data_IF_150482992582
#
_entry.id   IF_150482992582
#
_cell.length_a   1.000
_cell.length_b   1.000
_cell.length_c   1.000
_cell.angle_alpha   90.00
_cell.angle_beta   90.00
_cell.angle_gamma   90.00
#
_symmetry.space_group_name_H-M   'P 1'
#
loop_
_entity.id
_entity.type
_entity.pdbx_description
1 polymer ?
#
# COMPACT_ATOMS: atom_id res chain seq x y z
N UNK A 1 26.52 15.77 -23.95
CA UNK A 1 26.80 16.40 -25.81
C UNK A 1 26.63 14.95 -25.80
N UNK A 2 26.67 13.42 -25.61
CA UNK A 2 26.31 12.43 -25.88
C UNK A 2 25.22 12.28 -26.60
N UNK A 3 23.82 12.23 -25.49
CA UNK A 3 22.75 12.42 -26.21
C UNK A 3 22.04 13.70 -26.97
N UNK A 4 22.68 14.55 -26.80
CA UNK A 4 22.19 15.06 -27.97
C UNK A 4 23.25 15.00 -29.62
N UNK A 5 23.97 14.96 -29.37
CA UNK A 5 24.68 13.85 -30.45
C UNK A 5 23.52 12.58 -31.21
N UNK A 6 23.16 11.93 -30.00
CA UNK A 6 22.47 10.49 -30.72
C UNK A 6 21.28 10.53 -31.51
N UNK A 7 20.31 11.94 -30.39
CA UNK A 7 19.27 12.43 -31.39
C UNK A 7 19.23 13.13 -32.30
N UNK A 8 20.09 13.54 -32.62
CA UNK A 8 20.56 14.38 -34.55
C UNK A 8 20.52 13.53 -35.23
N UNK A 9 21.38 12.37 -34.62
CA UNK A 9 22.03 11.11 -35.56
C UNK A 9 20.97 10.02 -35.79
N UNK A 10 20.28 9.83 -35.17
CA UNK A 10 18.59 9.36 -34.84
C UNK A 10 17.36 9.40 -35.75
N UNK A 11 17.47 10.91 -35.90
CA UNK A 11 16.85 12.48 -36.21
C UNK A 11 15.70 12.21 -35.50
N UNK A 12 15.74 11.89 -33.82
CA UNK A 12 14.89 12.17 -32.95
C UNK A 12 14.42 13.72 -32.79
N UNK A 13 13.36 13.85 -31.29
CA UNK A 13 12.99 15.14 -31.60
C UNK A 13 13.25 15.70 -30.42
N UNK A 14 13.54 14.95 -29.35
CA UNK A 14 14.09 15.08 -28.32
C UNK A 14 14.37 14.11 -27.34
N UNK A 15 14.64 14.16 -25.75
CA UNK A 15 15.01 13.47 -25.35
C UNK A 15 13.46 12.20 -24.55
N UNK A 16 12.59 12.53 -24.61
CA UNK A 16 11.62 11.48 -24.43
C UNK A 16 11.88 10.38 -25.53
N UNK A 17 11.91 11.04 -26.84
CA UNK A 17 11.95 10.46 -28.11
C UNK A 17 12.98 9.34 -28.01
N UNK A 18 14.40 9.96 -27.34
CA UNK A 18 15.44 9.27 -27.21
C UNK A 18 15.58 8.17 -26.26
N UNK A 19 14.55 7.90 -25.06
CA UNK A 19 13.99 7.42 -24.29
C UNK A 19 13.48 6.00 -24.89
N UNK A 20 12.68 6.47 -25.63
CA UNK A 20 11.51 5.57 -26.40
C UNK A 20 12.41 4.81 -27.44
N UNK A 21 13.51 5.54 -27.96
CA UNK A 21 14.70 4.45 -28.65
C UNK A 21 14.97 3.77 -28.01
N UNK A 22 15.94 4.10 -26.99
CA UNK A 22 16.38 3.23 -26.01
C UNK A 22 15.79 2.08 -25.56
N UNK A 23 14.16 2.66 -25.39
CA UNK A 23 13.02 0.91 -25.19
C UNK A 23 13.28 0.25 -26.38
N UNK A 24 12.99 0.34 -27.25
CA UNK A 24 12.64 -0.12 -28.72
C UNK A 24 13.51 -0.72 -28.59
N UNK A 25 14.86 -0.14 -28.35
CA UNK A 25 16.29 -1.73 -28.95
C UNK A 25 16.15 -2.27 -27.77
N UNK A 26 16.17 -2.04 -26.40
CA UNK A 26 15.57 -3.40 -25.68
C UNK A 26 14.55 -4.29 -25.72
N UNK A 27 13.31 -3.87 -26.36
CA UNK A 27 12.35 -4.52 -26.62
C UNK A 27 12.45 -5.33 -27.77
N UNK A 28 13.58 -5.15 -28.63
CA UNK A 28 14.06 -6.20 -29.53
C UNK A 28 14.81 -6.58 -29.33
N UNK A 29 15.90 -6.76 -28.21
CA UNK A 29 16.74 -7.79 -27.71
C UNK A 29 16.03 -8.36 -26.89
N UNK A 30 14.88 -8.24 -26.15
CA UNK A 30 14.63 -9.22 -25.30
C UNK A 30 13.41 -10.22 -26.18
N UNK A 31 12.80 -9.80 -27.26
CA UNK A 31 12.03 -10.37 -28.41
C UNK A 31 12.98 -11.41 -29.15
N UNK A 32 13.85 -11.26 -29.07
CA UNK A 32 14.97 -11.97 -30.11
C UNK A 32 15.22 -13.26 -28.82
N UNK A 33 15.10 -13.43 -27.70
CA UNK A 33 14.78 -14.35 -26.69
C UNK A 33 13.38 -14.78 -26.36
N UNK A 34 12.72 -14.52 -27.11
CA UNK A 34 11.34 -14.94 -26.52
C UNK A 34 10.93 -14.40 -25.48
N UNK A 35 10.96 -13.02 -24.77
CA UNK A 35 10.72 -12.60 -23.83
C UNK A 35 10.05 -11.24 -24.05
N UNK A 36 8.91 -10.67 -23.30
CA UNK A 36 8.35 -9.21 -23.84
C UNK A 36 8.38 -8.57 -22.63
N UNK A 37 9.27 -7.04 -22.90
CA UNK A 37 9.55 -5.76 -22.27
C UNK A 37 8.14 -5.68 -21.11
N UNK A 38 8.44 -5.63 -20.21
CA UNK A 38 7.52 -4.61 -18.76
C UNK A 38 8.50 -3.57 -18.75
N UNK A 39 7.92 -2.50 -18.35
CA UNK A 39 8.62 -1.03 -18.28
C UNK A 39 7.64 -0.48 -17.32
N UNK A 40 7.99 0.69 -16.20
CA UNK A 40 7.59 1.36 -15.35
C UNK A 40 6.82 2.37 -16.54
N UNK A 41 6.33 3.25 -16.17
CA UNK A 41 5.07 3.78 -17.09
C UNK A 41 5.50 4.81 -17.52
N UNK A 42 7.04 5.56 -17.11
CA UNK A 42 7.77 6.30 -17.80
C UNK A 42 7.82 5.79 -19.45
N UNK A 43 7.87 4.68 -19.89
CA UNK A 43 7.74 4.17 -20.86
C UNK A 43 7.09 4.53 -22.16
N UNK A 44 5.55 5.49 -21.35
CA UNK A 44 5.18 6.27 -22.26
C UNK A 44 5.80 7.56 -22.76
N UNK A 45 6.61 8.18 -22.18
CA UNK A 45 7.11 9.45 -22.77
C UNK A 45 7.51 9.09 -23.99
N UNK A 46 7.50 9.58 -25.31
CA UNK A 46 8.22 9.31 -26.29
C UNK A 46 7.50 8.69 -27.05
N UNK A 47 6.57 7.83 -26.88
CA UNK A 47 5.99 6.85 -27.46
C UNK A 47 6.60 4.98 -27.09
N UNK A 48 5.16 4.27 -26.97
CA UNK A 48 5.30 2.87 -26.14
C UNK A 48 5.78 2.53 -27.47
N UNK A 49 6.67 1.02 -26.95
CA UNK A 49 7.11 -0.13 -27.44
C UNK A 49 6.05 -0.84 -27.76
N UNK A 50 5.70 -1.38 -29.04
CA UNK A 50 4.33 -2.13 -29.91
C UNK A 50 3.89 -2.93 -29.16
N UNK A 51 5.13 -3.81 -28.59
CA UNK A 51 4.87 -5.04 -27.07
C UNK A 51 4.60 -4.96 -26.00
N UNK A 52 5.11 -3.60 -25.56
CA UNK A 52 5.45 -3.41 -23.88
C UNK A 52 4.27 -3.75 -23.39
N UNK A 53 4.15 -4.16 -21.30
CA UNK A 53 3.18 -4.19 -20.68
C UNK A 53 3.73 -2.62 -20.14
N UNK A 54 2.95 -2.38 -19.31
CA UNK A 54 3.53 -0.47 -18.59
C UNK A 54 3.14 -1.24 -17.18
N UNK A 55 3.54 -1.13 -16.43
CA UNK A 55 3.25 -0.46 -14.90
C UNK A 55 3.17 0.80 -14.23
N UNK A 56 1.49 0.75 -13.76
CA UNK A 56 1.30 2.12 -13.92
C UNK A 56 1.87 2.17 -12.31
N UNK A 57 2.62 3.08 -11.55
CA UNK A 57 3.27 3.34 -10.54
C UNK A 57 2.93 4.89 -10.31
N UNK A 58 2.97 6.13 -11.10
CA UNK A 58 2.89 7.18 -10.53
C UNK A 58 1.09 7.40 -10.37
N UNK A 59 0.75 7.02 -10.68
CA UNK A 59 -1.31 7.07 -10.04
C UNK A 59 -1.65 6.18 -10.96
N UNK A 60 -2.92 5.92 -11.21
CA UNK A 60 -3.57 5.25 -12.46
C UNK A 60 -3.58 5.74 -13.84
N UNK A 61 -3.07 7.02 -13.72
CA UNK A 61 -3.11 7.78 -15.32
C UNK A 61 -2.65 6.57 -16.61
N UNK A 62 -1.20 6.36 -16.46
CA UNK A 62 -0.81 6.01 -16.99
C UNK A 62 -0.80 4.31 -17.39
N UNK A 63 -1.34 3.87 -16.48
CA UNK A 63 -2.77 2.34 -16.65
C UNK A 63 -3.81 2.42 -17.56
N UNK A 64 -4.44 3.94 -16.92
CA UNK A 64 -5.45 4.19 -17.83
C UNK A 64 -5.42 4.40 -19.60
N UNK A 65 -4.19 5.21 -19.29
CA UNK A 65 -3.83 5.27 -20.86
C UNK A 65 -3.44 3.87 -21.61
N UNK A 66 -2.60 3.02 -21.05
CA UNK A 66 -1.96 2.19 -22.25
C UNK A 66 -3.13 1.27 -22.36
N UNK A 67 -3.70 0.80 -21.25
CA UNK A 67 -5.03 -0.41 -21.41
C UNK A 67 -6.06 0.19 -22.52
N UNK A 68 -6.36 1.30 -22.87
CA UNK A 68 -7.26 1.78 -23.44
C UNK A 68 -6.32 2.42 -24.88
N UNK A 69 -4.81 2.19 -25.12
CA UNK A 69 -4.19 1.76 -26.51
C UNK A 69 -3.94 0.79 -26.71
N UNK A 70 -4.59 -0.65 -26.17
CA UNK A 70 -4.66 -1.67 -25.98
C UNK A 70 -2.87 -2.78 -25.36
N UNK A 71 -2.64 -1.83 -24.13
CA UNK A 71 -1.09 -2.66 -23.63
C UNK A 71 -1.49 -3.07 -22.80
N UNK A 72 -1.18 -4.35 -22.45
CA UNK A 72 -1.16 -4.62 -21.38
C UNK A 72 -0.49 -4.19 -19.83
N UNK A 73 -1.15 -4.29 -18.76
CA UNK A 73 -1.12 -3.36 -17.94
C UNK A 73 -0.67 -4.00 -16.56
N UNK A 74 0.12 -3.75 -15.63
CA UNK A 74 0.41 -4.16 -14.05
C UNK A 74 -0.18 -2.87 -13.36
N UNK A 75 -1.08 -2.69 -12.65
CA UNK A 75 -1.41 -1.24 -11.68
C UNK A 75 -0.49 -1.48 -10.22
N UNK A 76 -0.01 -0.42 -9.99
CA UNK A 76 1.18 -0.70 -8.89
C UNK A 76 1.07 0.70 -8.79
N UNK A 77 0.10 1.38 -8.57
CA UNK A 77 -0.08 3.00 -7.92
C UNK A 77 0.28 3.09 -6.00
N UNK A 78 1.34 3.92 -6.34
CA UNK A 78 1.63 4.41 -4.82
C UNK A 78 0.43 5.35 -3.92
N UNK A 79 -0.22 5.65 -5.14
CA UNK A 79 -1.44 6.67 -3.98
C UNK A 79 -2.63 5.78 -3.93
N UNK A 80 -2.90 4.15 -4.86
CA UNK A 80 -3.63 3.55 -4.16
C UNK A 80 -3.41 2.49 -3.11
N UNK A 81 -2.69 3.45 -2.50
CA UNK A 81 -1.57 2.09 -1.12
C UNK A 81 -1.03 0.92 -1.53
N UNK A 82 -0.40 0.83 -2.63
CA UNK A 82 0.32 -0.42 -2.98
C UNK A 82 2.31 -0.05 -3.14
N UNK A 83 2.59 1.02 -2.82
CA UNK A 83 3.91 0.98 -1.85
C UNK A 83 3.98 0.47 -0.67
N UNK A 84 4.11 -0.87 -0.59
CA UNK A 84 3.92 -1.05 1.10
C UNK A 84 5.26 -1.28 2.10
N UNK A 85 6.15 -0.49 1.73
CA UNK A 85 7.35 -0.07 2.28
C UNK A 85 6.58 1.14 2.91
N UNK A 86 5.50 2.29 3.01
CA UNK A 86 5.14 3.22 3.37
C UNK A 86 4.52 2.31 5.02
N UNK A 87 4.54 3.73 5.93
CA UNK A 87 3.75 3.27 7.55
C UNK A 87 2.21 2.81 6.93
N UNK A 88 2.04 1.93 7.95
CA UNK A 88 0.73 1.23 7.88
C UNK A 88 -0.16 1.50 9.51
N UNK A 89 0.51 2.58 10.29
CA UNK A 89 0.24 2.52 11.36
C UNK A 89 0.45 3.83 11.68
N UNK A 90 0.82 4.56 13.03
CA UNK A 90 1.86 5.91 13.51
C UNK A 90 2.91 5.87 13.11
N UNK A 91 3.46 6.79 12.83
CA UNK A 91 4.81 7.87 11.63
C UNK A 91 6.05 7.65 13.37
N UNK A 92 5.02 7.93 14.34
CA UNK A 92 5.64 8.34 15.68
C UNK A 92 6.14 7.04 16.60
N UNK A 93 5.67 6.31 16.22
CA UNK A 93 5.83 4.00 16.80
C UNK A 93 6.47 3.41 16.07
N UNK A 94 6.24 2.90 14.80
CA UNK A 94 6.30 2.29 13.91
C UNK A 94 8.04 2.77 13.62
N UNK A 95 8.79 1.81 12.74
CA UNK A 95 10.24 2.02 11.96
C UNK A 95 10.23 2.55 11.07
N UNK A 96 10.89 3.44 10.70
CA UNK A 96 11.27 4.60 9.48
C UNK A 96 10.47 4.06 8.68
N UNK A 97 10.19 4.66 7.70
CA UNK A 97 9.63 4.03 6.42
C UNK A 97 9.94 5.61 5.69
N UNK A 98 9.99 5.52 4.28
CA UNK A 98 10.01 6.33 3.34
C UNK A 98 9.08 7.42 3.47
N UNK A 99 7.84 7.65 3.68
CA UNK A 99 6.64 8.28 3.84
C UNK A 99 5.59 7.60 3.65
N UNK A 100 4.48 8.76 3.94
CA UNK A 100 3.40 8.08 3.58
C UNK A 100 2.31 7.24 3.93
N UNK A 101 1.22 7.08 3.81
CA UNK A 101 0.37 6.20 4.76
C UNK A 101 -0.56 5.11 3.80
N UNK A 102 -0.48 3.49 4.13
CA UNK A 102 -0.76 2.82 3.42
C UNK A 102 -1.74 1.72 4.02
N UNK A 103 -2.06 2.05 4.87
CA UNK A 103 -3.07 1.01 5.85
C UNK A 103 -3.44 0.05 4.87
N UNK A 104 -4.18 -1.43 6.24
CA UNK A 104 -4.65 -2.82 5.64
C UNK A 104 -5.72 -2.54 4.80
N UNK A 105 -6.82 -1.82 5.02
CA UNK A 105 -8.03 -0.97 4.39
C UNK A 105 -7.83 -0.49 3.26
N UNK A 106 -6.82 0.47 2.84
CA UNK A 106 -6.60 0.98 1.41
C UNK A 106 -6.39 -0.02 0.71
N UNK A 107 -5.26 -1.03 1.04
CA UNK A 107 -5.00 -1.70 0.28
C UNK A 107 -5.93 -2.88 -0.70
N UNK A 108 -6.87 -3.49 0.51
CA UNK A 108 -7.65 -4.32 0.57
C UNK A 108 -9.36 -3.65 -0.23
N UNK A 109 -9.26 -2.38 -0.30
CA UNK A 109 -10.44 -1.28 -1.24
C UNK A 109 -9.69 -1.08 -2.33
N UNK A 110 -8.10 -1.34 -2.85
CA UNK A 110 -7.93 -0.88 -4.06
C UNK A 110 -8.73 -1.70 -5.21
N UNK A 111 -9.06 -0.95 -6.52
CA UNK A 111 -10.21 -1.51 -7.16
C UNK A 111 -8.80 -1.84 -8.84
N UNK A 112 -8.00 -3.13 -9.04
CA UNK A 112 -6.96 -2.59 -10.22
C UNK A 112 -7.78 -2.08 -11.30
N UNK A 113 -9.31 -2.41 -11.51
CA UNK A 113 -9.76 -1.74 -12.90
C UNK A 113 -10.50 -0.29 -12.80
N UNK A 114 -9.81 1.15 -12.64
CA UNK A 114 -10.30 1.90 -13.01
C UNK A 114 -11.44 2.03 -13.90
N UNK A 115 -12.44 2.73 -13.75
CA UNK A 115 -13.89 2.91 -14.42
C UNK A 115 -13.19 3.90 -15.98
N UNK A 116 -12.69 4.45 -15.93
CA UNK A 116 -11.99 5.34 -17.02
C UNK A 116 -11.85 4.35 -17.91
N UNK A 117 -11.25 3.05 -17.61
CA UNK A 117 -11.11 2.06 -18.96
C UNK A 117 -12.46 1.78 -19.39
N UNK A 118 -12.00 1.77 -20.66
CA UNK A 118 -13.21 1.66 -21.66
C UNK A 118 -13.46 0.04 -21.36
N UNK A 119 -14.79 -0.18 -21.61
CA UNK A 119 -15.17 -2.09 -21.30
C UNK A 119 -14.59 -2.70 -21.98
N UNK A 120 -14.17 -2.39 -23.30
CA UNK A 120 -13.39 -3.62 -23.92
C UNK A 120 -12.39 -3.77 -23.96
N UNK A 121 -11.23 -2.66 -23.14
CA UNK A 121 -10.05 -2.56 -23.10
C UNK A 121 -10.00 -3.04 -21.95
N UNK A 122 -10.73 -3.48 -20.73
CA UNK A 122 -10.38 -3.97 -19.69
C UNK A 122 -9.65 -5.54 -19.08
N UNK A 123 -10.13 -6.20 -20.65
CA UNK A 123 -9.02 -7.24 -20.62
C UNK A 123 -7.53 -7.37 -20.44
N UNK A 124 -6.82 -5.82 -20.72
CA UNK A 124 -5.92 -6.02 -20.72
C UNK A 124 -5.25 -5.39 -19.37
N UNK A 125 -6.17 -4.97 -18.38
CA UNK A 125 -5.27 -4.83 -16.93
C UNK A 125 -4.95 -6.70 -16.24
N UNK A 126 -3.67 -6.75 -16.35
CA UNK A 126 -3.26 -8.27 -15.84
C UNK A 126 -3.20 -8.10 -14.37
N UNK A 127 -3.28 -7.17 -13.73
CA UNK A 127 -3.82 -7.62 -12.30
C UNK A 127 -3.05 -6.27 -11.71
N UNK A 128 -2.85 -6.06 -10.27
CA UNK A 128 -1.99 -5.47 -9.76
C UNK A 128 -0.89 -6.02 -9.10
N UNK A 129 0.57 -5.40 -8.29
CA UNK A 129 1.50 -5.36 -7.75
C UNK A 129 1.58 -4.43 -6.26
N UNK A 130 1.84 -5.06 -5.27
CA UNK A 130 2.44 -4.23 -4.27
C UNK A 130 4.13 -4.35 -4.74
N UNK A 131 4.58 -2.89 -3.93
CA UNK A 131 6.16 -2.88 -4.01
C UNK A 131 6.82 -2.70 -2.69
N UNK A 132 7.81 -3.10 -2.53
CA UNK A 132 8.42 -2.85 -1.31
C UNK A 132 10.40 -2.57 -1.62
N UNK A 133 9.85 -1.56 -1.58
CA UNK A 133 11.41 -0.77 -2.50
C UNK A 133 12.20 -0.68 -0.81
N UNK A 134 13.50 -0.96 -0.77
CA UNK A 134 14.96 -1.36 0.33
C UNK A 134 15.36 0.18 0.71
N UNK A 135 15.01 1.16 0.37
CA UNK A 135 15.84 2.38 1.14
C UNK A 135 15.45 2.49 2.73
N UNK A 136 14.84 1.61 3.28
CA UNK A 136 14.27 1.90 4.55
C UNK A 136 14.38 0.22 5.41
N UNK A 137 14.74 -0.84 4.32
CA UNK A 137 14.24 -2.21 4.35
C UNK A 137 15.75 -2.99 4.79
N UNK A 138 16.02 -2.98 5.75
CA UNK A 138 17.36 -3.39 6.30
C UNK A 138 17.53 -4.65 6.83
N UNK A 139 15.89 -5.19 7.65
CA UNK A 139 15.86 -6.55 7.80
C UNK A 139 14.73 -7.61 7.30
N UNK A 140 15.50 -8.96 7.03
CA UNK A 140 14.21 -9.47 6.56
C UNK A 140 13.08 -9.59 7.90
N UNK A 141 12.63 -9.36 8.73
CA UNK A 141 11.57 -9.65 10.15
C UNK A 141 11.11 -8.06 9.43
N UNK A 142 11.56 -7.14 9.26
CA UNK A 142 11.17 -5.80 9.02
C UNK A 142 10.79 -6.02 7.41
N UNK A 143 10.90 -6.11 6.48
CA UNK A 143 10.10 -6.41 5.17
C UNK A 143 8.80 -7.16 5.73
N UNK A 144 9.31 -8.84 6.29
CA UNK A 144 7.40 -9.38 6.53
C UNK A 144 6.82 -8.35 7.20
N UNK A 145 7.00 -7.34 7.90
CA UNK A 145 6.55 -6.74 8.92
C UNK A 145 5.91 -5.64 8.18
N UNK A 146 6.42 -5.19 7.24
CA UNK A 146 5.75 -3.96 5.97
C UNK A 146 4.89 -4.83 5.11
N UNK A 147 5.25 -6.12 4.85
CA UNK A 147 4.50 -6.84 3.82
C UNK A 147 3.01 -7.47 3.96
N UNK A 148 3.08 -7.96 5.84
CA UNK A 148 1.94 -8.52 5.93
C UNK A 148 1.23 -7.92 7.17
N UNK A 149 0.01 -7.63 6.93
CA UNK A 149 -1.29 -8.70 6.34
C UNK A 149 -1.28 -7.93 5.03
N UNK A 150 -0.84 -6.96 4.47
CA UNK A 150 -1.54 -6.41 3.08
C UNK A 150 -1.14 -6.86 1.83
N UNK A 151 0.12 -7.48 2.05
CA UNK A 151 0.36 -8.69 0.53
C UNK A 151 -1.22 -9.35 0.46
N UNK A 152 -1.62 -9.84 1.94
CA UNK A 152 -2.91 -10.85 1.98
C UNK A 152 -4.40 -10.14 1.69
N UNK A 153 -4.26 -9.05 1.60
CA UNK A 153 -5.45 -7.87 1.35
C UNK A 153 -5.17 -7.62 -0.26
N UNK A 154 -4.06 -7.23 -0.87
CA UNK A 154 -3.89 -7.18 -2.16
C UNK A 154 -4.18 -8.62 -2.63
N UNK A 155 -3.90 -9.81 -2.52
CA UNK A 155 -4.85 -11.31 -3.02
C UNK A 155 -5.85 -11.32 -2.93
N UNK A 156 -6.81 -11.04 -1.47
CA UNK A 156 -8.03 -11.16 -1.98
C UNK A 156 -8.37 -9.79 -3.24
N UNK A 157 -8.09 -8.67 -3.06
CA UNK A 157 -8.37 -7.74 -3.88
C UNK A 157 -8.11 -7.78 -5.27
N UNK A 158 -7.64 -8.88 -5.56
CA UNK A 158 -7.24 -8.93 -7.42
C UNK A 158 -7.71 -10.54 -7.76
N UNK A 159 -7.96 -11.10 -6.68
CA UNK A 159 -8.77 -12.41 -7.07
C UNK A 159 -10.33 -12.60 -6.75
N UNK A 160 -10.44 -11.50 -6.31
CA UNK A 160 -12.44 -11.38 -5.58
C UNK A 160 -12.95 -10.45 -6.32
N UNK A 161 -14.12 -10.25 -6.99
CA UNK A 161 -14.61 -9.10 -7.54
C UNK A 161 -15.43 -8.16 -6.46
N UNK A 162 -15.03 -6.86 -7.25
CA UNK A 162 -15.35 -5.61 -5.65
C UNK A 162 -16.30 -6.18 -4.68
N UNK A 163 -17.80 -6.16 -6.01
CA UNK A 163 -19.12 -6.88 -5.37
C UNK A 163 -19.43 -7.94 -4.18
N UNK A 164 -17.63 -8.55 -3.83
CA UNK A 164 -18.31 -9.96 -2.87
C UNK A 164 -16.83 -9.38 -1.92
N UNK A 165 -16.02 -7.94 -1.98
CA UNK A 165 -15.08 -7.61 -0.85
C UNK A 165 -16.02 -7.07 -0.03
N UNK A 166 -15.47 -7.96 1.21
CA UNK A 166 -16.19 -7.22 3.19
C UNK A 166 -15.18 -7.30 3.80
N UNK A 167 -14.46 -5.94 4.14
CA UNK A 167 -13.58 -5.62 4.40
C UNK A 167 -13.55 -6.38 5.97
N UNK A 168 -14.36 -6.08 6.59
CA UNK A 168 -15.09 -6.73 7.99
C UNK A 168 -14.94 -8.03 7.68
N UNK A 169 -15.37 -9.03 7.10
CA UNK A 169 -15.22 -10.76 6.90
C UNK A 169 -13.91 -10.95 6.50
N UNK A 170 -13.44 -10.21 5.68
CA UNK A 170 -11.92 -10.56 5.49
C UNK A 170 -10.70 -10.02 7.01
N UNK A 171 -11.28 -9.01 7.90
CA UNK A 171 -10.22 -8.87 8.86
C UNK A 171 -11.08 -10.22 10.00
N UNK A 172 -11.83 -10.75 9.48
CA UNK A 172 -12.07 -11.74 10.78
C UNK A 172 -11.58 -13.35 10.00
N UNK A 173 -11.48 -13.41 8.57
CA UNK A 173 -10.50 -14.51 8.19
C UNK A 173 -8.98 -14.49 8.27
N UNK A 174 -8.55 -12.71 8.67
CA UNK A 174 -7.58 -12.88 8.73
C UNK A 174 -6.73 -13.34 9.84
N UNK A 175 -7.79 -14.03 11.24
CA UNK A 175 -7.15 -15.04 11.60
C UNK A 175 -6.66 -16.18 12.14
N UNK A 176 -7.22 -16.80 10.89
CA UNK A 176 -6.53 -18.01 10.60
C UNK A 176 -5.40 -17.77 9.16
N UNK A 177 -5.23 -16.67 8.98
CA UNK A 177 -3.71 -16.19 7.92
C UNK A 177 -2.52 -16.26 8.88
N UNK A 178 -2.80 -15.39 10.52
CA UNK A 178 -1.80 -15.06 11.31
C UNK A 178 -1.23 -16.31 11.93
N UNK A 179 -2.10 -17.45 12.00
CA UNK A 179 -1.70 -18.92 12.78
C UNK A 179 -0.76 -19.37 11.48
N UNK A 180 -1.01 -19.28 10.36
CA UNK A 180 0.21 -19.48 9.19
C UNK A 180 1.39 -18.63 9.41
N UNK A 181 1.30 -17.53 9.83
CA UNK A 181 2.22 -16.65 9.91
C UNK A 181 3.10 -17.20 11.01
N UNK A 182 2.50 -17.17 12.13
CA UNK A 182 3.10 -17.68 13.14
C UNK A 182 3.59 -19.44 13.52
N UNK A 183 3.19 -19.69 12.51
CA UNK A 183 4.05 -21.33 12.32
C UNK A 183 4.93 -21.39 11.31
N UNK A 184 5.05 -19.96 10.95
CA UNK A 184 6.27 -19.98 9.39
C UNK A 184 7.13 -18.86 10.01
N UNK A 185 6.80 -18.29 11.64
CA UNK A 185 7.85 -17.59 12.74
C UNK A 185 7.88 -16.12 11.78
N UNK A 186 7.22 -15.94 10.61
CA UNK A 186 7.36 -14.59 10.16
C UNK A 186 6.72 -13.71 10.63
N UNK A 187 7.32 -12.49 11.32
CA UNK A 187 7.14 -11.13 11.55
C UNK A 187 5.60 -10.05 10.46
N UNK A 188 5.15 -10.07 11.40
CA UNK A 188 3.54 -9.40 10.80
C UNK A 188 3.40 -8.08 11.79
N UNK A 189 2.67 -6.74 10.85
CA UNK A 189 2.31 -5.66 11.70
C UNK A 189 0.97 -6.31 12.41
N UNK A 190 0.84 -5.77 13.52
CA UNK A 190 -0.27 -6.45 14.55
C UNK A 190 -0.87 -4.24 14.97
N UNK A 191 -1.92 -3.95 14.22
CA UNK A 191 -2.41 -2.45 14.63
C UNK A 191 -2.34 -2.14 16.06
N UNK A 192 -2.20 -1.20 16.52
CA UNK A 192 -2.46 -0.60 17.83
C UNK A 192 -3.40 -0.95 18.34
N UNK A 193 -3.65 -1.04 19.48
CA UNK A 193 -4.80 -1.21 19.95
C UNK A 193 -5.98 -0.21 19.81
N UNK A 194 -7.05 -0.16 19.28
CA UNK A 194 -8.03 0.80 19.19
C UNK A 194 -9.01 0.93 20.13
N UNK A 195 -9.42 2.17 20.23
CA UNK A 195 -10.29 2.41 21.08
C UNK A 195 -11.68 3.01 20.26
N UNK A 196 -12.62 2.14 20.30
CA UNK A 196 -14.19 2.88 19.98
C UNK A 196 -14.35 4.16 20.08
N UNK A 197 -14.31 5.34 19.39
CA UNK A 197 -14.84 6.46 19.69
C UNK A 197 -16.22 6.80 19.19
N UNK A 198 -17.47 6.65 20.36
CA UNK A 198 -18.49 7.52 19.99
C UNK A 198 -18.59 8.95 19.01
N UNK A 199 -19.47 7.79 18.07
CA UNK A 199 -19.79 9.45 17.16
C UNK A 199 -18.74 9.30 15.87
N UNK A 200 -17.62 8.83 15.27
CA UNK A 200 -16.68 8.78 14.48
C UNK A 200 -17.46 8.13 13.36
N UNK A 201 -17.37 8.50 12.16
CA UNK A 201 -18.10 7.57 10.90
C UNK A 201 -16.87 6.70 10.57
N UNK A 202 -17.17 5.80 10.73
CA UNK A 202 -16.18 4.47 10.01
C UNK A 202 -15.52 4.67 8.45
N UNK A 203 -16.56 5.31 7.69
CA UNK A 203 -15.90 6.20 6.27
C UNK A 203 -15.00 7.19 6.45
N UNK A 204 -15.13 7.94 7.56
CA UNK A 204 -14.05 8.99 7.47
C UNK A 204 -12.66 8.69 7.35
N UNK A 205 -12.05 10.06 6.95
CA UNK A 205 -10.82 9.77 5.85
C UNK A 205 -9.52 8.98 6.96
N UNK A 206 -8.60 8.37 7.03
CA UNK A 206 -7.95 7.78 7.92
C UNK A 206 -7.36 9.21 8.65
N UNK A 207 -6.71 10.14 7.76
CA UNK A 207 -5.78 11.55 8.55
C UNK A 207 -7.18 11.95 9.87
N UNK A 208 -8.35 12.26 9.36
CA UNK A 208 -9.29 12.46 10.74
C UNK A 208 -9.60 11.66 11.55
N UNK A 209 -9.58 10.07 11.42
CA UNK A 209 -9.51 9.07 12.34
C UNK A 209 -8.14 8.98 13.29
N UNK A 210 -7.10 9.46 12.62
CA UNK A 210 -6.19 9.76 13.77
C UNK A 210 -6.05 10.56 14.34
N UNK A 211 -6.17 12.27 13.79
CA UNK A 211 -6.67 13.33 14.44
C UNK A 211 -7.49 13.17 15.70
N UNK A 212 -8.58 12.17 15.34
CA UNK A 212 -9.93 11.78 16.24
C UNK A 212 -9.27 11.03 17.12
N UNK A 213 -8.43 10.31 16.91
CA UNK A 213 -7.86 8.87 17.99
C UNK A 213 -6.41 9.65 19.53
N UNK A 214 -6.90 10.96 19.33
CA UNK A 214 -5.29 11.15 19.85
C UNK A 214 -5.66 12.17 21.46
N UNK A 215 -6.85 12.24 21.67
CA UNK A 215 -7.66 12.50 22.40
C UNK A 215 -9.49 12.25 22.70
N UNK A 216 -9.55 11.97 23.91
CA UNK A 216 -11.12 12.07 23.90
C UNK A 216 -11.46 13.10 25.22
N UNK A 217 -12.38 13.94 24.78
CA UNK A 217 -13.19 14.92 25.28
C UNK A 217 -14.22 14.20 26.37
N UNK A 218 -13.98 14.50 27.72
CA UNK A 218 -15.31 14.26 28.66
C UNK A 218 -15.46 15.48 29.51
N UNK A 219 -16.47 15.22 29.81
CA UNK A 219 -17.07 15.90 31.31
C UNK A 219 -16.44 15.78 32.83
N UNK A 220 -16.92 14.83 33.37
CA UNK A 220 -16.83 14.05 34.94
C UNK A 220 -15.76 13.15 34.62
N UNK A 221 -16.08 12.14 33.57
CA UNK A 221 -15.07 11.02 33.43
C UNK A 221 -15.61 10.47 32.44
N UNK A 222 -14.35 9.70 31.86
CA UNK A 222 -14.74 8.48 30.75
C UNK A 222 -14.01 7.00 30.59
N UNK A 223 -14.87 6.30 30.07
CA UNK A 223 -14.28 4.94 30.27
C UNK A 223 -13.30 4.84 29.08
N UNK A 224 -11.96 3.81 29.28
CA UNK A 224 -11.06 3.13 27.97
C UNK A 224 -11.49 2.60 27.75
N UNK A 225 -11.62 1.55 27.10
CA UNK A 225 -11.88 0.07 26.13
C UNK A 225 -10.73 0.17 25.06
N UNK A 226 -10.03 -0.75 25.32
CA UNK A 226 -8.50 -0.89 24.21
C UNK A 226 -8.58 -2.38 23.81
N UNK A 227 -8.96 -2.60 22.93
CA UNK A 227 -9.50 -3.51 22.31
C UNK A 227 -7.97 -3.70 20.56
N UNK A 228 -7.63 -5.30 20.60
CA UNK A 228 -6.69 -5.76 19.64
C UNK A 228 -7.10 -6.61 18.87
N UNK A 229 -6.59 -6.36 17.24
CA UNK A 229 -7.11 -7.73 16.31
C UNK A 229 -6.24 -8.84 16.70
N UNK A 230 -5.54 -9.02 17.53
CA UNK A 230 -4.90 -10.17 17.83
C UNK A 230 -4.83 -10.65 19.93
N UNK A 231 -4.46 -11.79 19.93
CA UNK A 231 -4.69 -11.56 21.90
C UNK A 231 -2.84 -11.23 22.16
N UNK A 232 -3.01 -10.17 22.05
CA UNK A 232 -1.49 -9.46 22.88
C UNK A 232 -1.74 -9.40 24.14
N UNK A 233 -0.62 -9.00 24.66
CA UNK A 233 -0.43 -7.95 26.30
C UNK A 233 -0.61 -6.73 25.57
N UNK A 234 -1.37 -6.20 26.16
CA UNK A 234 -1.32 -4.39 26.17
C UNK A 234 -0.98 -3.81 26.91
N UNK A 235 0.27 -2.99 26.78
CA UNK A 235 0.73 -2.22 28.21
C UNK A 235 0.63 -0.71 27.87
N UNK A 236 0.17 -0.22 28.52
CA UNK A 236 0.28 1.63 28.74
C UNK A 236 0.86 2.52 29.64
N UNK A 237 0.82 4.04 29.52
CA UNK A 237 1.53 4.64 30.22
C UNK A 237 0.25 5.91 30.76
N UNK A 238 0.11 6.66 31.39
CA UNK A 238 -0.50 7.87 31.94
C UNK A 238 0.07 9.06 31.93
N UNK A 239 1.12 9.00 31.64
CA UNK A 239 2.14 10.31 31.89
C UNK A 239 2.35 10.49 30.21
N UNK A 240 2.55 10.26 29.29
CA UNK A 240 2.68 10.61 27.77
C UNK A 240 3.55 9.88 27.69
N UNK A 241 5.02 9.31 28.57
CA UNK A 241 5.51 8.43 28.26
C UNK A 241 5.63 7.49 27.12
N UNK A 242 6.36 6.79 26.71
CA UNK A 242 6.07 5.86 25.78
C UNK A 242 6.29 4.73 26.53
N UNK A 243 5.16 3.33 26.26
CA UNK A 243 5.11 2.35 26.83
C UNK A 243 6.28 1.55 26.49
N UNK A 244 6.84 0.74 27.82
CA UNK A 244 7.96 0.11 27.31
C UNK A 244 7.24 -1.63 27.86
N UNK A 245 7.98 -2.61 27.76
CA UNK A 245 7.80 -3.94 28.20
C UNK A 245 7.72 -4.01 29.30
N UNK A 246 7.69 -3.31 30.72
CA UNK A 246 7.95 -2.76 32.36
C UNK A 246 6.47 -2.34 32.49
N UNK A 247 5.83 -1.13 31.78
CA UNK A 247 4.57 -0.37 31.50
C UNK A 247 3.63 -1.35 32.16
N UNK A 248 2.51 -0.87 32.65
CA UNK A 248 1.67 -1.39 33.15
C UNK A 248 0.91 -2.06 32.40
N UNK A 249 0.23 -3.11 32.36
CA UNK A 249 -0.57 -3.95 31.52
C UNK A 249 -2.32 -3.77 31.50
N UNK A 250 -2.30 -2.93 30.17
CA UNK A 250 -4.31 -3.21 30.43
C UNK A 250 -4.86 -4.37 30.61
N UNK A 251 -6.17 -4.47 31.67
CA UNK A 251 -6.51 -5.55 32.14
C UNK A 251 -8.01 -5.64 32.02
N UNK A 252 -8.24 -4.41 32.02
CA UNK A 252 -9.70 -4.01 32.21
C UNK A 252 -10.14 -2.48 31.64
N UNK A 253 -11.33 -1.93 31.15
CA UNK A 253 -11.53 -0.80 30.99
C UNK A 253 -10.73 0.35 32.05
N UNK A 254 -10.04 1.75 31.51
CA UNK A 254 -9.82 2.52 32.07
C UNK A 254 -10.51 3.39 32.56
N UNK A 255 -10.94 3.81 34.11
CA UNK A 255 -11.13 4.88 34.22
C UNK A 255 -10.84 6.34 34.53
N UNK A 256 -11.13 7.33 33.38
CA UNK A 256 -10.47 8.47 33.78
C UNK A 256 -11.10 9.94 34.04
N UNK A 257 -10.55 9.91 35.27
CA UNK A 257 -11.32 11.23 35.26
C UNK A 257 -11.00 13.18 35.84
N UNK A 258 -9.87 12.96 34.97
CA UNK A 258 -9.05 14.59 34.77
C UNK A 258 -8.34 13.84 33.71
N UNK A 259 -7.79 15.30 33.07
CA UNK A 259 -6.78 15.26 31.51
C UNK A 259 -5.31 14.44 31.88
N UNK A 260 -5.04 13.04 31.13
CA UNK A 260 -4.03 12.40 31.01
C UNK A 260 -4.16 12.38 29.61
N UNK A 261 -2.49 12.19 29.67
CA UNK A 261 -1.73 11.81 28.36
C UNK A 261 -1.45 10.12 28.47
#
# INVERSE_FOLDING_TARGET
PNCQKRIKDEGLKDEHELQSYVIRRAEKMLAAHGKKLIGWDEILEGGLAPSATVMSWRGEDGGIQSANMGHDVIMTPGSGGLYIDHYQGDPKIEPVAICCYAPLEKVYNYNPIPEAIAPDKRHHIKGAQTNLWAEYLYTTELMQYRAFPREIALAEAVWSPISHRDFKDFTRRLDNAYVRLDMHGAKYHIPQPEQPLPGVDPKESYEKKVASLNFIAFTDSAELTLTSSRPIRIVYTRDGSLPTLYSETYRAPLKVTKSEV
#
